data_IF_140036710591
#
_entry.id   IF_140036710591
#
_cell.length_a   1.000
_cell.length_b   1.000
_cell.length_c   1.000
_cell.angle_alpha   90.00
_cell.angle_beta   90.00
_cell.angle_gamma   90.00
#
_symmetry.space_group_name_H-M   'P 1'
#
loop_
_entity.id
_entity.type
_entity.pdbx_description
1 polymer ?
#
# COMPACT_ATOMS: atom_id res chain seq x y z
N UNK A 1 -14.04 1.97 -26.83
CA UNK A 1 -14.84 1.75 -26.42
C UNK A 1 -16.62 2.60 -27.21
N UNK A 2 -17.02 3.52 -26.80
CA UNK A 2 -18.02 4.44 -28.01
C UNK A 2 -17.82 5.58 -27.34
N UNK A 3 -17.86 6.72 -29.04
CA UNK A 3 -17.89 8.32 -28.68
C UNK A 3 -18.81 9.09 -28.33
N UNK A 4 -18.52 10.19 -27.19
CA UNK A 4 -19.26 10.67 -26.57
C UNK A 4 -18.86 12.12 -26.54
N UNK A 5 -19.80 12.82 -25.08
CA UNK A 5 -19.03 13.84 -24.30
C UNK A 5 -18.61 13.45 -23.17
N UNK A 6 -17.36 13.96 -22.13
CA UNK A 6 -17.52 13.88 -20.99
C UNK A 6 -18.27 15.03 -20.48
N UNK A 7 -19.40 14.52 -19.60
CA UNK A 7 -20.27 14.73 -18.83
C UNK A 7 -19.66 15.09 -17.49
N UNK A 8 -19.07 14.26 -16.82
CA UNK A 8 -18.59 14.43 -15.30
C UNK A 8 -17.02 13.81 -15.26
N UNK A 9 -16.04 14.45 -14.59
CA UNK A 9 -14.58 14.30 -14.12
C UNK A 9 -14.11 14.05 -12.65
N UNK A 10 -14.43 12.96 -12.35
CA UNK A 10 -13.33 12.99 -10.43
C UNK A 10 -12.10 12.25 -10.59
N UNK A 11 -11.42 12.33 -9.48
CA UNK A 11 -10.28 11.12 -8.88
C UNK A 11 -10.35 9.61 -9.31
N UNK A 12 -11.76 9.21 -9.23
CA UNK A 12 -12.41 8.09 -9.02
C UNK A 12 -13.34 7.52 -10.22
N UNK A 13 -13.65 8.01 -10.93
CA UNK A 13 -14.31 8.03 -12.04
C UNK A 13 -14.39 8.86 -13.41
N UNK A 14 -14.37 8.20 -14.16
CA UNK A 14 -15.00 9.87 -15.89
C UNK A 14 -16.13 8.45 -16.17
N UNK A 15 -17.40 9.57 -16.70
CA UNK A 15 -18.78 9.38 -17.26
C UNK A 15 -18.83 10.32 -18.55
N UNK A 16 -18.85 9.45 -19.29
CA UNK A 16 -19.30 9.56 -20.30
C UNK A 16 -20.20 9.42 -21.26
N UNK A 17 -21.14 10.55 -21.48
CA UNK A 17 -22.57 10.19 -22.27
C UNK A 17 -22.59 9.87 -23.85
N UNK A 18 -22.74 8.90 -23.95
CA UNK A 18 -22.47 8.44 -25.01
C UNK A 18 -23.50 9.18 -26.09
N UNK A 19 -22.98 8.90 -27.69
CA UNK A 19 -23.58 9.11 -28.82
C UNK A 19 -24.90 8.19 -29.11
N UNK A 20 -25.71 8.30 -29.26
CA UNK A 20 -26.89 7.15 -29.67
C UNK A 20 -26.70 7.21 -31.44
N UNK A 21 -25.99 6.49 -31.48
CA UNK A 21 -26.23 5.93 -33.07
C UNK A 21 -27.29 5.99 -33.47
N UNK A 22 -28.62 6.01 -33.98
CA UNK A 22 -30.00 5.50 -34.23
C UNK A 22 -30.34 4.57 -34.84
N UNK A 23 -29.36 3.85 -34.74
CA UNK A 23 -29.82 2.13 -35.66
C UNK A 23 -29.72 1.18 -34.78
N UNK A 24 -29.32 1.03 -33.59
CA UNK A 24 -29.29 0.05 -32.71
C UNK A 24 -28.95 0.07 -31.19
N UNK A 25 -30.59 -0.50 -30.95
CA UNK A 25 -31.42 -0.99 -29.63
C UNK A 25 -31.18 -0.43 -28.61
N UNK A 26 -32.74 0.40 -28.26
CA UNK A 26 -32.72 0.59 -26.83
C UNK A 26 -32.78 0.26 -25.96
N UNK A 27 -31.49 -0.92 -25.30
CA UNK A 27 -31.45 -1.44 -24.45
C UNK A 27 -30.44 -0.82 -23.61
N UNK A 28 -29.18 -0.03 -24.68
CA UNK A 28 -27.87 0.05 -24.13
C UNK A 28 -28.23 1.63 -23.58
N UNK A 29 -27.42 1.82 -22.31
CA UNK A 29 -27.28 2.50 -21.51
C UNK A 29 -26.52 3.97 -22.34
N UNK A 30 -27.41 5.16 -21.78
CA UNK A 30 -26.41 6.01 -22.99
C UNK A 30 -25.79 6.92 -21.80
N UNK A 31 -24.99 6.27 -21.17
CA UNK A 31 -24.21 7.24 -19.98
C UNK A 31 -22.84 5.22 -19.90
N UNK A 32 -21.59 5.69 -20.43
CA UNK A 32 -20.34 4.73 -19.80
C UNK A 32 -19.85 5.12 -18.28
N UNK A 33 -19.52 4.38 -17.69
CA UNK A 33 -18.86 5.04 -16.25
C UNK A 33 -17.86 4.15 -16.18
N UNK A 34 -16.52 4.91 -16.66
CA UNK A 34 -15.08 4.49 -16.76
C UNK A 34 -14.68 4.45 -14.51
N UNK A 35 -14.47 3.34 -13.78
CA UNK A 35 -14.08 3.76 -12.99
C UNK A 35 -12.35 3.51 -12.84
N UNK A 36 -11.03 4.47 -12.03
CA UNK A 36 -9.97 4.41 -12.06
C UNK A 36 -9.70 3.71 -10.83
N UNK A 37 -8.75 3.05 -11.08
CA UNK A 37 -7.96 2.25 -10.24
C UNK A 37 -7.40 3.18 -9.61
N UNK A 38 -7.06 3.60 -8.29
CA UNK A 38 -6.30 4.40 -7.03
C UNK A 38 -5.68 3.59 -6.10
N UNK A 39 -4.26 3.72 -5.95
CA UNK A 39 -3.51 3.26 -5.11
C UNK A 39 -3.36 1.88 -4.88
N UNK A 40 -3.67 0.76 -5.84
CA UNK A 40 -3.83 -0.15 -5.69
C UNK A 40 -2.14 -1.02 -6.08
N UNK A 41 -2.21 -2.12 -5.13
CA UNK A 41 -0.79 -2.93 -5.61
C UNK A 41 -0.77 -3.85 -7.36
N UNK A 42 0.15 -3.66 -7.30
CA UNK A 42 0.34 -5.00 -8.77
C UNK A 42 0.87 -5.79 -7.81
N UNK A 43 1.09 -6.76 -9.15
CA UNK A 43 1.88 -8.48 -8.32
C UNK A 43 3.12 -8.19 -8.34
N UNK A 44 3.85 -6.92 -8.74
CA UNK A 44 5.13 -6.98 -8.55
C UNK A 44 5.48 -5.77 -7.22
N UNK A 45 4.69 -5.51 -6.23
CA UNK A 45 4.11 -4.68 -5.48
C UNK A 45 4.42 -2.95 -5.64
N UNK A 46 4.31 -2.62 -6.76
CA UNK A 46 4.20 -0.99 -7.14
C UNK A 46 2.99 -0.58 -7.43
N UNK A 47 2.81 0.75 -7.49
CA UNK A 47 1.51 1.29 -7.08
C UNK A 47 0.84 1.76 -8.75
N UNK A 48 -0.11 1.03 -8.53
CA UNK A 48 -1.45 1.38 -9.95
C UNK A 48 -2.47 2.30 -9.30
N UNK A 49 -2.11 3.52 -10.08
CA UNK A 49 -2.82 4.97 -10.08
C UNK A 49 -3.36 5.25 -11.03
N UNK A 50 -4.23 5.61 -11.53
CA UNK A 50 -5.02 6.29 -12.85
C UNK A 50 -5.28 7.40 -12.17
N UNK A 51 -5.27 8.51 -13.50
CA UNK A 51 -5.08 9.46 -13.36
C UNK A 51 -6.29 10.17 -15.04
N UNK A 52 -7.33 11.17 -15.01
CA UNK A 52 -8.19 11.50 -16.18
C UNK A 52 -7.04 12.31 -17.07
N UNK A 53 -7.09 12.34 -18.21
CA UNK A 53 -6.72 13.73 -18.90
C UNK A 53 -7.93 14.48 -19.31
N UNK A 54 -8.66 14.19 -19.65
CA UNK A 54 -10.03 14.82 -19.99
C UNK A 54 -10.53 15.42 -19.03
N UNK A 55 -11.05 16.96 -19.66
CA UNK A 55 -11.82 17.37 -18.89
C UNK A 55 -13.68 17.53 -19.28
N UNK A 56 -14.26 17.65 -17.98
CA UNK A 56 -15.98 17.59 -18.69
C UNK A 56 -15.91 18.86 -20.08
N UNK A 57 -16.76 18.40 -20.82
CA UNK A 57 -17.31 19.24 -21.73
C UNK A 57 -16.15 18.40 -23.34
N UNK A 58 -15.30 17.89 -22.66
CA UNK A 58 -14.41 17.20 -23.89
C UNK A 58 -15.25 16.14 -24.61
N UNK A 59 -15.05 16.36 -25.90
CA UNK A 59 -15.55 15.16 -26.84
C UNK A 59 -14.60 14.41 -27.18
N UNK A 60 -14.79 12.80 -26.66
CA UNK A 60 -14.36 11.68 -26.65
C UNK A 60 -14.28 10.27 -28.26
N UNK A 61 -13.42 10.52 -28.99
CA UNK A 61 -14.30 8.64 -29.51
C UNK A 61 -13.63 8.13 -29.23
N UNK A 62 -14.17 6.59 -30.21
CA UNK A 62 -13.98 5.19 -29.65
C UNK A 62 -12.48 4.85 -30.22
N UNK A 63 -11.57 4.97 -29.37
CA UNK A 63 -10.18 4.82 -29.16
C UNK A 63 -9.22 5.58 -28.34
N UNK A 64 -9.71 6.75 -28.43
CA UNK A 64 -8.97 7.69 -27.04
C UNK A 64 -8.71 7.62 -25.90
N UNK A 65 -7.26 8.13 -25.66
CA UNK A 65 -7.10 7.34 -24.52
C UNK A 65 -8.07 9.14 -23.59
N UNK A 66 -8.90 8.22 -22.51
CA UNK A 66 -9.18 8.89 -21.37
C UNK A 66 -8.39 9.18 -19.98
N UNK A 67 -7.79 8.09 -20.04
CA UNK A 67 -6.88 8.07 -18.38
C UNK A 67 -5.75 7.39 -18.74
N UNK A 68 -4.66 8.19 -17.80
CA UNK A 68 -3.27 7.40 -17.88
C UNK A 68 -3.51 6.55 -16.21
N UNK A 69 -2.85 5.37 -16.84
CA UNK A 69 -1.90 4.68 -15.99
C UNK A 69 -0.70 5.03 -15.03
N UNK A 70 0.13 3.33 -15.00
CA UNK A 70 1.40 3.65 -14.44
C UNK A 70 2.08 3.63 -15.30
N UNK A 71 3.58 4.23 -15.11
CA UNK A 71 4.62 4.53 -16.44
C UNK A 71 3.74 5.27 -17.65
N UNK A 72 3.16 5.56 -17.23
CA UNK A 72 2.36 6.57 -18.59
C UNK A 72 2.23 8.42 -18.39
N UNK A 73 2.14 9.18 -19.15
CA UNK A 73 2.55 10.45 -19.43
C UNK A 73 1.44 11.10 -21.00
N UNK A 74 0.19 11.54 -21.03
CA UNK A 74 -0.38 11.98 -21.87
C UNK A 74 -0.34 10.91 -22.74
N UNK A 75 -1.26 9.86 -22.27
CA UNK A 75 -1.31 8.50 -23.33
C UNK A 75 -0.33 7.96 -23.93
N UNK A 76 0.69 8.35 -23.72
CA UNK A 76 2.25 7.70 -24.21
C UNK A 76 3.31 6.92 -22.99
N UNK A 77 3.66 6.58 -23.07
CA UNK A 77 4.53 4.93 -22.19
C UNK A 77 6.11 6.44 -22.20
N UNK A 78 6.08 6.16 -20.41
CA UNK A 78 7.04 6.98 -19.97
C UNK A 78 7.71 6.25 -18.81
N UNK A 79 8.84 5.56 -19.05
CA UNK A 79 9.09 4.63 -17.85
C UNK A 79 10.05 5.41 -17.50
N UNK A 80 10.52 7.13 -17.44
CA UNK A 80 11.52 8.04 -16.34
C UNK A 80 11.33 8.84 -16.85
N UNK A 81 12.45 9.65 -16.50
CA UNK A 81 12.74 11.29 -16.89
C UNK A 81 13.65 11.06 -17.41
N UNK A 82 14.40 12.37 -18.44
CA UNK A 82 15.00 12.75 -19.32
C UNK A 82 15.71 13.74 -18.26
N UNK A 83 17.19 13.51 -17.09
CA UNK A 83 17.53 14.63 -16.48
C UNK A 83 18.90 14.87 -17.45
N UNK A 84 19.12 16.11 -17.06
CA UNK A 84 20.28 17.04 -17.41
C UNK A 84 21.82 16.07 -16.61
N UNK A 85 22.48 15.51 -17.32
CA UNK A 85 23.80 15.37 -16.54
C UNK A 85 25.07 15.96 -16.99
N UNK A 86 25.83 15.84 -16.43
CA UNK A 86 27.43 16.27 -16.16
C UNK A 86 28.45 14.83 -16.07
N UNK A 87 29.32 14.78 -17.06
CA UNK A 87 30.68 14.14 -16.54
C UNK A 87 31.56 14.64 -16.34
N UNK A 88 32.17 15.18 -15.19
CA UNK A 88 33.05 15.35 -14.44
C UNK A 88 33.20 15.18 -12.84
N UNK A 89 34.17 15.11 -12.84
CA UNK A 89 35.28 15.11 -10.96
C UNK A 89 34.13 16.65 -10.31
N UNK A 90 33.94 15.87 -9.23
CA UNK A 90 33.62 16.87 -8.23
C UNK A 90 34.07 16.35 -6.91
N UNK A 91 34.88 17.41 -6.33
CA UNK A 91 35.26 17.41 -5.03
C UNK A 91 35.56 15.98 -4.78
N UNK A 92 35.62 14.99 -5.09
CA UNK A 92 36.10 13.45 -4.74
C UNK A 92 34.76 12.74 -4.58
N UNK A 93 33.07 13.72 -4.78
CA UNK A 93 32.29 12.64 -4.20
C UNK A 93 31.39 12.17 -4.86
N UNK A 94 32.16 12.04 -6.35
CA UNK A 94 31.64 11.02 -7.36
C UNK A 94 32.86 10.16 -7.67
N UNK A 95 33.47 9.31 -6.21
CA UNK A 95 34.56 8.52 -6.69
C UNK A 95 33.94 7.24 -7.19
N UNK A 96 34.46 6.35 -7.84
CA UNK A 96 34.05 5.27 -8.36
C UNK A 96 32.85 5.36 -9.03
N UNK A 97 31.74 4.17 -8.32
CA UNK A 97 29.98 4.57 -8.64
C UNK A 97 29.24 5.79 -8.19
N UNK A 98 30.03 6.28 -7.17
CA UNK A 98 29.21 7.32 -6.46
C UNK A 98 28.40 8.00 -7.17
N UNK A 99 27.17 9.02 -7.68
CA UNK A 99 27.15 9.62 -8.33
C UNK A 99 26.13 10.98 -7.40
N UNK A 100 26.43 11.99 -7.66
CA UNK A 100 26.17 12.98 -7.06
C UNK A 100 24.76 13.55 -7.80
N UNK A 101 23.27 13.83 -6.89
CA UNK A 101 22.37 14.19 -7.76
C UNK A 101 22.08 15.77 -7.20
N UNK A 102 21.18 16.54 -7.83
CA UNK A 102 21.01 17.73 -7.61
C UNK A 102 19.06 17.67 -6.68
N UNK A 103 19.35 18.50 -5.34
CA UNK A 103 18.43 18.45 -4.58
C UNK A 103 17.17 18.73 -5.16
N UNK A 104 16.94 19.67 -6.23
CA UNK A 104 15.79 19.64 -7.37
C UNK A 104 15.12 18.24 -7.61
N UNK A 105 16.06 16.50 -7.75
CA UNK A 105 15.53 16.22 -8.20
C UNK A 105 14.84 15.73 -7.08
N UNK A 106 14.95 15.83 -5.96
CA UNK A 106 14.51 14.79 -4.66
C UNK A 106 13.39 16.19 -4.10
N UNK A 107 13.45 17.37 -4.66
CA UNK A 107 11.59 17.75 -3.97
C UNK A 107 11.27 18.10 -5.19
N UNK A 108 11.16 17.51 -6.57
CA UNK A 108 10.24 16.81 -7.59
C UNK A 108 9.88 15.60 -7.71
N UNK A 109 10.64 14.90 -7.00
CA UNK A 109 10.01 13.83 -7.28
C UNK A 109 10.23 12.43 -8.27
N UNK A 110 11.50 12.77 -9.07
CA UNK A 110 11.83 12.76 -10.43
C UNK A 110 12.46 11.16 -10.12
N UNK A 111 12.29 10.70 -8.90
CA UNK A 111 12.93 9.22 -8.96
C UNK A 111 12.52 8.83 -7.78
N UNK A 112 11.34 9.30 -7.18
CA UNK A 112 10.13 8.83 -6.29
C UNK A 112 9.26 7.44 -6.94
N UNK A 113 9.17 6.45 -6.26
CA UNK A 113 8.64 5.50 -6.51
C UNK A 113 7.62 4.98 -5.08
N UNK A 114 6.59 4.19 -5.47
CA UNK A 114 5.72 4.00 -4.33
C UNK A 114 5.40 2.39 -4.28
N UNK A 115 6.01 1.95 -3.32
CA UNK A 115 6.05 -0.03 -3.07
C UNK A 115 4.54 0.11 -2.68
N UNK A 116 3.99 -0.65 -2.53
CA UNK A 116 2.89 -1.08 -1.67
C UNK A 116 2.74 -2.76 -1.54
N UNK A 117 3.29 -3.07 0.22
CA UNK A 117 3.14 -4.58 0.52
C UNK A 117 2.02 -4.80 1.17
N UNK A 118 1.87 -5.97 1.17
CA UNK A 118 0.43 -7.22 1.56
C UNK A 118 0.99 -7.82 2.58
N UNK A 119 0.73 -7.67 3.59
CA UNK A 119 1.22 -8.81 4.61
C UNK A 119 -0.45 -9.22 5.28
N UNK A 120 -0.93 -10.65 5.18
CA UNK A 120 -1.53 -11.69 5.86
C UNK A 120 -1.05 -12.47 7.00
N UNK A 121 -2.25 -12.35 8.29
CA UNK A 121 -1.95 -13.20 9.22
C UNK A 121 -3.42 -13.67 9.90
N UNK A 122 -3.14 -14.94 10.08
CA UNK A 122 -4.54 -15.52 10.62
C UNK A 122 -3.80 -16.23 11.65
N UNK A 123 -5.25 -16.23 13.10
CA UNK A 123 -4.81 -16.90 14.25
C UNK A 123 -5.86 -18.29 14.09
N UNK A 124 -5.22 -19.42 14.01
CA UNK A 124 -5.27 -21.09 13.50
C UNK A 124 -5.60 -21.45 15.05
N UNK A 125 -6.54 -22.39 15.34
CA UNK A 125 -6.64 -23.80 15.98
C UNK A 125 -5.10 -24.25 16.23
N UNK A 126 -4.51 -24.60 17.76
CA UNK A 126 -3.12 -25.48 17.78
C UNK A 126 -4.03 -26.40 18.66
N UNK A 127 -2.82 -27.64 18.61
CA UNK A 127 -3.27 -28.39 19.65
C UNK A 127 -3.38 -28.38 21.11
N UNK A 128 -2.50 -27.03 20.98
CA UNK A 128 -2.24 -26.67 22.49
C UNK A 128 -3.36 -25.03 22.96
N UNK A 129 -4.20 -24.89 21.84
CA UNK A 129 -5.65 -23.93 22.23
C UNK A 129 -5.56 -23.10 20.85
N UNK A 130 -6.31 -22.50 21.05
CA UNK A 130 -6.76 -21.33 19.59
C UNK A 130 -5.51 -20.25 20.01
N UNK A 131 -5.18 -19.45 18.70
CA UNK A 131 -3.89 -18.72 18.72
C UNK A 131 -5.36 -17.46 18.47
N UNK A 132 -4.56 -16.35 19.03
CA UNK A 132 -5.31 -15.24 19.42
C UNK A 132 -4.70 -13.84 18.94
N UNK A 133 -5.50 -13.21 18.37
CA UNK A 133 -5.43 -12.01 17.96
C UNK A 133 -5.30 -11.02 18.95
N UNK A 134 -4.22 -9.98 19.41
CA UNK A 134 -4.33 -8.97 20.81
C UNK A 134 -3.35 -7.94 20.66
N UNK A 135 -3.24 -7.37 21.80
CA UNK A 135 -2.70 -6.17 21.48
C UNK A 135 -1.68 -6.46 23.22
N UNK A 136 -2.34 -7.54 24.03
CA UNK A 136 -1.44 -8.21 25.28
C UNK A 136 -0.81 -8.78 24.77
N UNK A 137 0.64 -8.71 24.35
CA UNK A 137 1.61 -9.59 24.03
C UNK A 137 2.83 -9.42 25.03
N UNK A 138 2.98 -10.80 25.66
CA UNK A 138 3.99 -10.88 26.50
C UNK A 138 5.50 -10.25 26.13
N UNK A 139 5.87 -9.64 26.76
CA UNK A 139 7.74 -9.07 27.09
C UNK A 139 8.02 -8.03 26.23
N UNK A 140 7.09 -7.23 25.87
CA UNK A 140 7.24 -5.91 24.77
C UNK A 140 6.72 -4.45 25.60
N UNK A 141 7.27 -4.08 25.19
CA UNK A 141 6.92 -2.70 25.56
C UNK A 141 5.78 -1.76 25.23
N UNK A 142 5.37 -1.35 25.60
CA UNK A 142 4.52 -0.02 25.51
C UNK A 142 4.73 0.91 24.21
N UNK A 143 6.04 1.38 24.11
CA UNK A 143 6.07 2.18 22.71
C UNK A 143 6.14 1.27 21.58
N UNK A 144 6.50 -0.34 21.71
CA UNK A 144 6.10 -0.85 20.59
C UNK A 144 4.52 -1.19 19.96
N UNK A 145 3.86 -1.16 21.29
CA UNK A 145 2.51 -1.02 20.54
C UNK A 145 1.46 -0.25 20.71
N UNK A 146 2.34 1.11 20.98
CA UNK A 146 1.75 2.47 20.91
C UNK A 146 0.54 2.69 19.45
N UNK A 147 1.37 2.41 18.42
CA UNK A 147 0.51 2.19 16.92
C UNK A 147 -0.78 0.80 16.65
N UNK A 148 -0.81 0.01 17.73
CA UNK A 148 -1.65 -1.10 17.16
C UNK A 148 -3.10 -0.42 18.28
N UNK A 149 -4.37 -1.00 18.00
CA UNK A 149 -5.30 -0.22 18.23
C UNK A 149 -5.49 -1.74 19.82
N UNK A 150 -7.11 -1.32 19.86
CA UNK A 150 -7.66 -2.47 20.93
C UNK A 150 -7.81 -3.63 20.68
N UNK A 151 -7.89 -3.84 19.07
CA UNK A 151 -8.05 -5.73 18.87
C UNK A 151 -6.51 -5.95 18.53
N UNK A 152 -5.71 -5.15 18.83
CA UNK A 152 -3.97 -5.76 18.22
C UNK A 152 -3.76 -5.36 16.61
N UNK A 153 -4.54 -4.83 16.10
CA UNK A 153 -3.61 -4.27 14.52
C UNK A 153 -3.70 -3.13 14.63
N UNK A 154 -2.65 -2.81 13.78
CA UNK A 154 -2.01 -1.47 13.17
C UNK A 154 -3.17 -0.43 13.07
N UNK A 155 -3.19 0.71 13.65
CA UNK A 155 -4.44 1.56 12.58
C UNK A 155 -4.10 2.21 11.29
N UNK A 156 -4.77 2.80 11.10
CA UNK A 156 -4.38 3.38 9.66
C UNK A 156 -4.43 4.46 9.78
N UNK A 157 -3.26 4.87 9.12
CA UNK A 157 -2.40 6.26 9.01
C UNK A 157 -1.09 5.91 9.51
N UNK A 158 -0.78 4.84 10.38
CA UNK A 158 0.16 4.97 11.48
C UNK A 158 1.59 4.82 10.58
N UNK A 159 2.71 5.72 11.04
CA UNK A 159 4.03 5.29 10.33
C UNK A 159 4.82 4.40 11.22
N UNK A 160 5.09 2.97 10.30
CA UNK A 160 5.67 1.75 10.71
C UNK A 160 7.05 2.16 9.98
N UNK A 161 7.86 1.78 10.99
CA UNK A 161 9.62 1.13 10.71
C UNK A 161 10.04 -0.54 10.35
N UNK A 162 11.02 -0.84 10.02
CA UNK A 162 11.45 -2.46 10.12
C UNK A 162 11.48 -2.55 11.58
N UNK A 163 10.94 -3.79 11.94
CA UNK A 163 10.41 -4.42 13.55
C UNK A 163 9.65 -3.70 14.04
N UNK A 164 8.67 -3.13 13.69
CA UNK A 164 7.58 -2.59 13.88
C UNK A 164 6.54 -3.87 14.00
N UNK A 165 5.28 -4.10 14.85
CA UNK A 165 4.55 -4.83 15.16
C UNK A 165 3.63 -3.89 14.23
N UNK A 166 3.03 -4.85 13.57
CA UNK A 166 1.93 -4.81 12.86
C UNK A 166 0.89 -5.47 12.84
N UNK A 167 0.76 -6.77 13.66
CA UNK A 167 -0.69 -7.06 13.99
C UNK A 167 -0.26 -8.17 14.94
N UNK A 168 -0.40 -7.84 16.13
CA UNK A 168 -0.09 -8.41 17.60
C UNK A 168 -0.64 -9.92 17.61
N UNK A 169 -0.19 -10.59 17.72
CA UNK A 169 -0.76 -12.76 17.44
C UNK A 169 -0.02 -13.33 19.14
N UNK A 170 -0.43 -14.23 19.46
CA UNK A 170 -0.40 -14.59 20.44
C UNK A 170 -0.30 -16.12 20.52
N UNK A 171 0.00 -17.06 20.93
CA UNK A 171 0.37 -18.60 20.34
C UNK A 171 0.20 -19.20 21.83
N UNK A 172 -0.24 -20.48 22.46
CA UNK A 172 -0.47 -21.29 23.12
C UNK A 172 0.54 -21.71 23.53
N UNK A 173 1.40 -22.02 24.81
CA UNK A 173 2.39 -22.61 25.01
C UNK A 173 2.09 -24.14 25.35
N UNK A 174 2.95 -25.09 24.55
CA UNK A 174 2.59 -26.38 25.85
C UNK A 174 3.43 -26.62 26.94
N UNK A 175 2.41 -27.31 28.05
CA UNK A 175 2.72 -27.79 29.14
C UNK A 175 4.87 -28.05 28.84
N UNK A 176 5.43 -26.86 29.43
CA UNK A 176 7.00 -27.20 30.25
C UNK A 176 7.09 -27.05 31.10
N UNK A 177 7.38 -28.14 31.93
CA UNK A 177 8.21 -27.37 33.32
C UNK A 177 8.50 -26.50 33.58
N UNK A 178 8.21 -25.48 34.13
CA UNK A 178 8.49 -24.01 34.86
C UNK A 178 9.95 -24.29 35.43
N UNK A 179 10.93 -23.40 35.24
CA UNK A 179 11.96 -23.57 36.01
C UNK A 179 11.83 -21.88 36.86
N UNK A 180 12.19 -22.07 38.03
CA UNK A 180 11.94 -21.13 39.18
C UNK A 180 11.84 -20.25 38.70
N UNK A 181 13.46 -19.68 38.02
CA UNK A 181 12.66 -18.45 37.26
C UNK A 181 11.36 -17.69 36.59
N UNK A 182 10.87 -18.95 35.47
CA UNK A 182 9.93 -18.62 34.96
C UNK A 182 8.59 -18.42 36.10
N UNK A 183 8.45 -19.35 37.12
CA UNK A 183 7.63 -19.51 38.22
C UNK A 183 7.55 -17.63 38.90
N UNK A 184 8.74 -17.36 39.08
CA UNK A 184 9.25 -15.84 39.63
C UNK A 184 8.44 -14.77 38.37
N UNK A 185 8.58 -14.80 37.64
CA UNK A 185 8.00 -13.98 36.44
C UNK A 185 6.19 -14.25 36.16
N UNK A 186 5.96 -15.36 36.20
CA UNK A 186 4.26 -15.73 36.58
C UNK A 186 4.05 -14.73 37.85
N UNK A 187 4.65 -14.90 38.86
CA UNK A 187 4.47 -14.10 40.23
C UNK A 187 4.32 -12.50 40.07
N UNK A 188 5.20 -11.66 39.11
CA UNK A 188 5.45 -10.47 39.15
C UNK A 188 4.25 -9.80 37.69
N UNK A 189 4.49 -10.59 37.02
CA UNK A 189 3.73 -10.10 35.36
C UNK A 189 2.63 -10.92 35.11
N UNK A 190 2.11 -11.36 36.15
CA UNK A 190 0.54 -12.55 36.20
C UNK A 190 0.45 -13.83 35.63
N UNK A 191 -0.10 -13.64 35.15
CA UNK A 191 -0.56 -15.33 34.65
C UNK A 191 -0.30 -15.58 33.18
N UNK A 192 -0.81 -14.57 32.19
CA UNK A 192 -0.71 -14.49 30.92
C UNK A 192 0.81 -14.71 30.19
N UNK A 193 1.91 -14.14 31.08
CA UNK A 193 3.11 -14.11 30.19
C UNK A 193 3.58 -15.10 30.46
N UNK A 194 3.28 -16.53 30.86
CA UNK A 194 3.78 -17.40 30.55
C UNK A 194 3.23 -18.60 29.62
N UNK A 195 2.31 -18.54 29.95
CA UNK A 195 1.00 -19.30 28.93
C UNK A 195 1.20 -19.26 27.93
N UNK A 196 1.31 -18.21 26.99
CA UNK A 196 1.69 -17.81 25.25
C UNK A 196 3.28 -17.49 25.28
N UNK A 197 3.14 -17.52 24.08
CA UNK A 197 4.16 -17.35 23.07
C UNK A 197 3.74 -15.98 21.90
N UNK A 198 4.61 -14.72 21.63
CA UNK A 198 4.98 -14.00 20.70
C UNK A 198 5.11 -14.54 19.53
N UNK A 199 3.88 -14.61 18.68
CA UNK A 199 4.03 -14.93 17.41
C UNK A 199 3.78 -13.53 16.33
N UNK A 200 3.34 -12.43 16.98
CA UNK A 200 3.27 -11.34 16.11
C UNK A 200 4.11 -11.31 14.65
N UNK A 201 2.89 -10.54 13.81
CA UNK A 201 3.67 -10.09 12.37
C UNK A 201 4.25 -8.91 12.95
N UNK A 202 5.56 -8.45 12.25
CA UNK A 202 6.33 -7.20 12.36
C UNK A 202 6.89 -7.14 10.85
N UNK A 203 7.10 -5.92 10.62
CA UNK A 203 7.31 -5.00 9.67
C UNK A 203 8.87 -5.58 9.24
#
# INVERSE_FOLDING_TARGET
>A
QRSGTVDQVDATRIVIRAFSDDRDNSEVSPVDIYSLFKFQRSNQNTCVNQRPLVQVGDFVEKGDIIADGPSTEDGELALGKNVLVAYMPWNGYNFEDSILISERIVHDDVFTSIHIEEFEVMARDTKLGQEDITRDIPNVGEESLKDLDEAGIVYVGAEVKAGDVLVGKVTPKGETPMTPEEKLLRAIFGEKASDVRDTSLRL
#
